data_IF_279281258004
#
_entry.id   IF_279281258004
#
_cell.length_a   1.000
_cell.length_b   1.000
_cell.length_c   1.000
_cell.angle_alpha   90.00
_cell.angle_beta   90.00
_cell.angle_gamma   90.00
#
_symmetry.space_group_name_H-M   'P 1'
#
loop_
_entity.id
_entity.type
_entity.pdbx_description
1 polymer ?
#
# COMPACT_ATOMS: atom_id res chain seq x y z
N UNK A 1 25.48 -26.77 -16.54
CA UNK A 1 26.07 -26.91 -14.56
C UNK A 1 24.85 -26.40 -13.90
N UNK A 2 23.89 -27.11 -13.23
CA UNK A 2 22.41 -27.41 -12.64
C UNK A 2 22.63 -26.22 -11.38
N UNK A 3 21.67 -25.63 -11.22
CA UNK A 3 21.33 -25.50 -9.57
C UNK A 3 20.04 -24.94 -9.40
N UNK A 4 19.17 -26.28 -9.16
CA UNK A 4 17.48 -25.79 -9.12
C UNK A 4 17.33 -26.16 -7.78
N UNK A 5 16.83 -25.37 -6.83
CA UNK A 5 16.39 -25.78 -5.77
C UNK A 5 14.68 -25.77 -5.19
N UNK A 6 14.47 -26.76 -5.56
CA UNK A 6 12.85 -26.98 -4.96
C UNK A 6 12.49 -28.71 -4.93
N UNK A 7 13.38 -29.00 -3.96
CA UNK A 7 13.22 -30.27 -3.14
C UNK A 7 11.71 -30.18 -2.11
N UNK A 8 10.51 -29.97 -2.68
CA UNK A 8 9.15 -30.28 -2.40
C UNK A 8 8.12 -29.67 -3.03
N UNK A 9 7.66 -30.80 -3.80
CA UNK A 9 5.92 -30.80 -4.92
C UNK A 9 5.22 -30.81 -3.69
N UNK A 10 5.05 -29.46 -3.33
CA UNK A 10 3.63 -29.46 -2.11
C UNK A 10 2.28 -29.40 -2.54
N UNK A 11 1.50 -30.60 -2.16
CA UNK A 11 0.07 -30.95 -3.17
C UNK A 11 -1.02 -30.05 -2.96
N UNK A 12 -0.31 -29.18 -2.98
CA UNK A 12 -1.46 -27.72 -2.61
C UNK A 12 -1.86 -26.77 -4.18
N UNK A 13 -1.04 -27.39 -5.38
CA UNK A 13 -1.00 -26.98 -6.72
C UNK A 13 -2.57 -26.57 -6.91
N UNK A 14 -3.13 -26.96 -7.23
CA UNK A 14 -4.97 -27.04 -7.71
C UNK A 14 -5.82 -26.21 -7.22
N UNK A 15 -5.35 -25.16 -6.78
CA UNK A 15 -6.86 -24.29 -6.91
C UNK A 15 -6.88 -22.77 -7.11
N UNK A 16 -5.67 -22.22 -7.94
CA UNK A 16 -5.58 -20.86 -8.48
C UNK A 16 -4.64 -20.21 -7.20
N UNK A 17 -4.88 -20.71 -6.12
CA UNK A 17 -4.08 -19.54 -4.53
C UNK A 17 -2.48 -19.18 -5.29
N UNK A 18 -1.67 -20.00 -5.68
CA UNK A 18 -0.42 -20.05 -5.97
C UNK A 18 -0.56 -18.74 -7.31
N UNK A 19 -1.23 -18.88 -8.18
CA UNK A 19 -1.37 -17.52 -8.85
C UNK A 19 -2.02 -16.07 -8.63
N UNK A 20 -2.71 -16.53 -7.66
CA UNK A 20 -3.41 -15.37 -6.96
C UNK A 20 -2.19 -14.75 -5.98
N UNK A 21 -1.61 -15.23 -5.62
CA UNK A 21 -0.32 -14.47 -4.44
C UNK A 21 0.54 -14.05 -5.75
N UNK A 22 1.05 -15.12 -6.34
CA UNK A 22 1.89 -14.06 -8.02
C UNK A 22 1.35 -13.42 -8.17
N UNK A 23 0.32 -13.08 -8.51
CA UNK A 23 -0.55 -11.72 -9.05
C UNK A 23 -0.64 -10.54 -8.53
N UNK A 24 -1.45 -11.03 -6.94
CA UNK A 24 -1.02 -10.14 -6.07
C UNK A 24 0.47 -9.01 -5.93
N UNK A 25 1.56 -9.71 -5.84
CA UNK A 25 3.08 -9.75 -5.69
C UNK A 25 2.85 -8.60 -6.90
N UNK A 26 2.70 -9.27 -7.95
CA UNK A 26 3.68 -8.17 -9.51
C UNK A 26 2.52 -7.16 -9.48
N UNK A 27 1.27 -7.31 -9.10
CA UNK A 27 0.40 -5.93 -9.01
C UNK A 27 1.16 -4.70 -8.05
N UNK A 28 1.53 -5.50 -6.74
CA UNK A 28 2.30 -4.52 -6.01
C UNK A 28 3.17 -3.75 -6.32
N UNK A 29 4.32 -4.43 -7.54
CA UNK A 29 5.46 -4.20 -8.23
C UNK A 29 5.10 -3.10 -9.56
N UNK A 30 3.64 -3.14 -9.32
CA UNK A 30 3.60 -2.05 -10.56
C UNK A 30 3.63 -3.02 -11.76
N UNK A 31 3.12 -4.14 -11.80
CA UNK A 31 3.02 -4.77 -12.82
C UNK A 31 2.31 -5.50 -13.65
N UNK A 32 2.40 -6.75 -14.58
CA UNK A 32 0.80 -6.95 -14.95
C UNK A 32 1.58 -8.92 -15.14
N UNK A 33 0.84 -9.73 -14.84
CA UNK A 33 0.75 -11.06 -15.20
C UNK A 33 0.04 -11.94 -16.60
N UNK A 34 0.14 -12.31 -17.52
CA UNK A 34 -0.47 -12.56 -18.87
C UNK A 34 0.12 -14.50 -18.57
N UNK A 35 -0.79 -15.01 -19.18
CA UNK A 35 -1.43 -16.47 -18.72
C UNK A 35 -1.46 -17.31 -20.85
N UNK A 36 -0.48 -17.96 -21.21
CA UNK A 36 -0.44 -18.87 -22.44
C UNK A 36 -0.76 -19.98 -22.38
N UNK A 37 -1.90 -20.90 -21.93
CA UNK A 37 -2.02 -21.94 -21.87
C UNK A 37 -2.58 -22.16 -23.33
N UNK A 38 -1.88 -24.24 -23.70
CA UNK A 38 -2.14 -24.87 -25.32
C UNK A 38 -2.31 -25.86 -24.65
N UNK A 39 -3.95 -26.68 -25.04
CA UNK A 39 -4.01 -27.88 -24.57
C UNK A 39 -3.05 -28.74 -24.86
N UNK A 40 -2.83 -29.81 -24.15
CA UNK A 40 -1.67 -30.79 -23.77
C UNK A 40 0.23 -29.99 -24.46
N UNK A 41 0.45 -28.56 -24.15
CA UNK A 41 1.67 -28.21 -23.98
C UNK A 41 1.99 -27.14 -23.18
N UNK A 42 1.75 -27.62 -22.03
CA UNK A 42 2.27 -27.43 -20.86
C UNK A 42 1.41 -25.76 -20.53
N UNK A 43 2.17 -24.70 -20.40
CA UNK A 43 1.66 -23.34 -19.29
C UNK A 43 2.68 -22.48 -19.50
N UNK A 44 2.86 -21.24 -20.18
CA UNK A 44 3.81 -20.19 -19.97
C UNK A 44 2.67 -19.36 -19.27
N UNK A 45 3.81 -18.16 -18.09
CA UNK A 45 3.42 -17.17 -17.57
C UNK A 45 4.24 -16.52 -17.91
N UNK A 46 3.95 -14.97 -18.30
CA UNK A 46 4.71 -13.89 -18.88
C UNK A 46 4.91 -13.15 -17.95
N UNK A 47 5.58 -12.26 -17.19
CA UNK A 47 6.13 -11.46 -16.09
C UNK A 47 5.70 -9.88 -16.38
N UNK A 48 5.13 -8.96 -16.54
CA UNK A 48 6.11 -7.90 -16.91
C UNK A 48 5.74 -7.01 -15.72
N UNK A 49 6.75 -6.83 -15.16
CA UNK A 49 7.83 -6.32 -14.22
C UNK A 49 8.00 -4.46 -14.77
N UNK A 50 7.69 -3.82 -14.66
CA UNK A 50 8.14 -2.44 -15.08
C UNK A 50 9.76 -2.13 -14.20
N UNK A 51 10.98 -2.25 -15.09
CA UNK A 51 12.26 -2.31 -15.21
C UNK A 51 12.12 -0.38 -14.69
N UNK A 52 12.45 -0.35 -13.14
CA UNK A 52 12.53 0.99 -12.74
C UNK A 52 10.80 1.22 -12.82
N UNK A 53 10.11 1.10 -11.34
CA UNK A 53 8.62 1.44 -10.99
C UNK A 53 8.74 2.87 -10.78
N UNK A 54 8.31 4.20 -12.34
CA UNK A 54 8.12 5.15 -11.94
C UNK A 54 7.87 5.80 -10.88
N UNK A 55 7.96 7.38 -10.82
CA UNK A 55 7.34 8.02 -9.26
C UNK A 55 6.03 7.59 -9.04
N UNK A 56 5.58 7.78 -8.14
CA UNK A 56 3.77 7.49 -7.47
C UNK A 56 3.37 8.43 -7.02
N UNK A 57 1.75 8.38 -7.39
CA UNK A 57 1.23 9.61 -7.02
C UNK A 57 1.26 9.57 -5.49
N UNK A 58 1.96 10.56 -4.70
CA UNK A 58 1.17 10.11 -3.18
C UNK A 58 0.88 11.89 -2.26
N UNK A 59 -0.23 11.69 -1.45
CA UNK A 59 -0.56 12.74 -0.68
C UNK A 59 -0.14 12.52 0.57
N UNK A 60 0.44 13.73 1.20
CA UNK A 60 1.14 13.90 2.26
C UNK A 60 0.56 14.36 3.06
N UNK A 61 -0.19 13.71 4.48
CA UNK A 61 -0.55 13.68 5.46
C UNK A 61 -0.14 13.85 6.67
N UNK A 62 -0.33 15.12 7.42
CA UNK A 62 0.17 15.72 8.29
C UNK A 62 -0.45 15.30 9.55
N UNK A 63 -0.36 14.26 10.37
CA UNK A 63 -0.64 13.65 11.66
C UNK A 63 0.21 14.55 12.71
N UNK A 64 0.81 15.39 12.57
CA UNK A 64 1.39 16.73 13.59
C UNK A 64 2.62 16.05 13.95
N UNK A 65 3.26 15.19 14.35
CA UNK A 65 4.44 14.40 14.55
C UNK A 65 5.42 14.24 13.34
N UNK A 66 4.43 13.61 12.35
CA UNK A 66 5.22 13.13 10.94
C UNK A 66 4.70 13.13 9.97
N UNK A 67 4.51 13.24 8.76
CA UNK A 67 3.90 12.81 7.68
C UNK A 67 4.08 11.70 7.28
N UNK A 68 2.49 11.09 6.65
CA UNK A 68 3.04 10.06 6.37
C UNK A 68 1.55 9.84 4.66
N UNK A 69 2.11 8.82 4.09
CA UNK A 69 1.46 8.79 2.57
C UNK A 69 0.47 8.34 2.86
N UNK A 70 -0.34 8.54 1.50
CA UNK A 70 -1.28 7.81 1.43
C UNK A 70 -1.22 7.92 -0.25
N UNK A 71 -1.88 7.09 -0.99
CA UNK A 71 -1.36 6.81 -2.83
C UNK A 71 -2.68 7.77 -3.07
N UNK A 72 -2.53 8.77 -3.79
CA UNK A 72 -3.99 9.85 -4.54
C UNK A 72 -4.70 9.12 -5.34
N UNK A 73 -4.70 7.46 -5.35
CA UNK A 73 -5.57 6.86 -5.77
C UNK A 73 -6.70 6.27 -4.77
N UNK A 74 -6.39 6.27 -3.24
CA UNK A 74 -6.82 5.66 -2.41
C UNK A 74 -7.65 6.81 -1.71
N UNK A 75 -7.54 8.04 -1.87
CA UNK A 75 -7.99 9.22 -1.47
C UNK A 75 -9.09 9.35 -2.06
N UNK A 76 -10.31 9.26 -1.81
CA UNK A 76 -11.81 9.70 -2.50
C UNK A 76 -12.03 11.10 -2.37
N UNK A 77 -11.61 11.98 -0.54
CA UNK A 77 -12.25 13.43 -0.29
C UNK A 77 -11.32 13.70 0.24
N UNK A 78 -11.29 15.17 0.23
CA UNK A 78 -10.33 15.93 0.97
C UNK A 78 -10.90 17.60 1.17
N UNK A 79 -11.59 17.22 2.63
CA UNK A 79 -12.62 18.35 3.20
C UNK A 79 -11.95 19.34 4.23
N UNK A 80 -12.40 20.70 4.18
CA UNK A 80 -12.03 21.22 5.20
C UNK A 80 -12.47 21.58 6.35
N UNK A 81 -13.40 20.39 7.11
CA UNK A 81 -14.60 20.36 7.91
C UNK A 81 -13.79 19.01 8.73
N UNK A 82 -12.67 18.89 10.03
CA UNK A 82 -12.24 17.90 10.40
C UNK A 82 -13.26 16.81 11.05
N UNK A 83 -13.34 15.68 10.70
CA UNK A 83 -14.22 14.50 11.30
C UNK A 83 -13.11 14.70 13.05
N UNK A 84 -14.18 13.69 13.69
CA UNK A 84 -13.78 13.31 14.96
C UNK A 84 -12.58 12.59 15.52
N UNK A 85 -12.24 12.09 14.64
CA UNK A 85 -10.50 11.15 14.93
C UNK A 85 -9.42 11.61 14.10
N UNK A 86 -8.35 12.10 14.85
CA UNK A 86 -7.44 12.49 14.19
C UNK A 86 -6.43 11.11 13.01
N UNK A 87 -5.54 11.41 12.38
CA UNK A 87 -4.86 10.17 11.83
C UNK A 87 -4.01 9.82 12.50
N UNK A 88 -3.32 11.07 13.61
CA UNK A 88 -2.47 10.58 14.91
C UNK A 88 -3.30 9.46 16.10
N UNK A 89 -4.23 9.64 16.13
CA UNK A 89 -4.90 8.81 17.14
C UNK A 89 -5.29 7.27 16.37
N UNK A 90 -5.09 7.52 14.98
CA UNK A 90 -5.47 5.84 14.10
C UNK A 90 -4.15 5.45 14.75
N UNK A 91 -2.78 6.17 14.45
CA UNK A 91 -1.95 5.67 14.29
C UNK A 91 -1.19 5.35 15.36
N UNK A 92 -1.53 5.57 16.74
CA UNK A 92 -0.90 5.75 18.20
C UNK A 92 0.19 6.87 18.11
N UNK A 93 0.24 7.36 17.91
CA UNK A 93 1.21 8.93 17.44
C UNK A 93 0.32 9.98 18.42
N UNK A 94 1.46 10.97 18.75
CA UNK A 94 0.91 12.16 19.76
C UNK A 94 -0.01 12.90 18.93
N UNK A 95 -1.09 12.94 19.63
CA UNK A 95 -2.60 13.83 19.10
C UNK A 95 -2.08 15.56 19.45
N UNK A 96 -1.59 16.28 18.56
CA UNK A 96 -1.49 17.41 18.55
C UNK A 96 -2.73 18.30 17.79
N UNK A 97 -3.14 19.30 18.48
CA UNK A 97 -4.74 20.24 17.97
C UNK A 97 -3.97 21.67 17.34
N UNK A 98 -5.21 21.51 16.68
CA UNK A 98 -6.44 21.07 15.69
C UNK A 98 -5.86 20.47 14.80
N UNK A 99 -7.04 19.00 14.48
CA UNK A 99 -6.65 18.51 13.06
C UNK A 99 -7.89 19.66 12.63
N UNK A 100 -7.96 20.32 10.72
CA UNK A 100 -8.53 20.92 10.03
C UNK A 100 -9.00 20.62 8.71
N UNK A 101 -8.23 19.70 8.25
CA UNK A 101 -8.90 18.79 6.87
C UNK A 101 -9.46 17.67 7.27
N UNK A 102 -10.25 16.97 6.47
CA UNK A 102 -11.10 15.64 6.75
C UNK A 102 -10.07 14.90 5.85
N UNK A 103 -9.80 13.72 5.64
CA UNK A 103 -9.20 12.62 4.53
C UNK A 103 -10.28 11.64 4.73
N UNK A 104 -10.95 11.22 3.63
CA UNK A 104 -11.42 9.83 3.31
C UNK A 104 -11.01 9.43 2.16
N UNK A 105 -10.22 7.83 2.92
CA UNK A 105 -9.70 6.52 2.10
C UNK A 105 -10.92 5.61 1.30
N UNK A 106 -10.62 4.87 0.53
CA UNK A 106 -11.51 3.82 0.35
C UNK A 106 -10.51 2.29 0.08
N UNK A 107 -10.87 1.49 0.38
CA UNK A 107 -10.56 0.14 -0.54
C UNK A 107 -11.91 -0.12 -1.52
N UNK A 108 -10.82 -0.59 -2.39
CA UNK A 108 -11.62 -1.33 -3.81
C UNK A 108 -13.15 -2.10 -3.56
N UNK A 109 -13.16 -2.26 -2.47
CA UNK A 109 -14.48 -3.15 -2.07
C UNK A 109 -15.29 -1.52 -1.59
N UNK A 110 -14.92 -0.67 -1.81
CA UNK A 110 -15.99 0.55 -1.20
C UNK A 110 -15.71 0.92 -0.02
N UNK A 111 -15.62 -0.06 1.40
CA UNK A 111 -15.73 0.55 2.52
C UNK A 111 -14.40 1.41 2.58
N UNK A 112 -15.01 2.79 3.12
CA UNK A 112 -14.55 4.39 3.58
C UNK A 112 -14.06 4.20 4.47
N UNK A 113 -12.80 4.88 5.44
CA UNK A 113 -13.01 5.74 6.19
C UNK A 113 -12.25 6.82 6.12
N UNK A 114 -12.57 7.98 7.16
CA UNK A 114 -12.38 9.13 7.48
C UNK A 114 -11.91 9.47 8.67
N UNK A 115 -10.76 10.61 8.25
CA UNK A 115 -10.13 10.77 9.80
C UNK A 115 -9.57 12.45 9.13
N UNK A 116 -8.81 13.00 10.67
CA UNK A 116 -8.48 14.69 10.49
C UNK A 116 -7.47 14.48 10.29
N UNK A 117 -6.40 15.71 9.63
CA UNK A 117 -5.47 15.97 9.60
C UNK A 117 -5.29 17.51 9.85
N UNK A 118 -3.86 17.46 10.26
CA UNK A 118 -3.48 19.22 10.24
C UNK A 118 -3.89 20.43 9.18
N UNK A 119 -3.39 19.90 7.86
CA UNK A 119 -3.02 20.80 7.08
C UNK A 119 -3.31 19.95 5.83
N UNK A 120 -3.77 20.70 4.64
CA UNK A 120 -3.91 20.07 3.13
C UNK A 120 -2.81 19.46 2.72
N UNK A 121 -3.21 18.52 2.50
CA UNK A 121 -2.01 17.45 1.95
C UNK A 121 -1.63 17.96 0.49
N UNK A 122 -0.16 17.45 0.63
CA UNK A 122 0.68 17.95 -0.62
C UNK A 122 1.05 16.34 -1.45
N UNK A 123 0.61 16.90 -2.64
CA UNK A 123 0.70 16.27 -3.94
C UNK A 123 2.28 15.57 -4.32
N UNK A 124 3.05 14.61 -4.15
CA UNK A 124 4.36 14.36 -4.60
C UNK A 124 4.53 13.03 -5.22
N UNK A 125 5.14 13.12 -6.54
CA UNK A 125 5.58 11.72 -7.17
C UNK A 125 6.71 11.54 -6.98
N UNK A 126 6.45 10.25 -6.00
CA UNK A 126 7.86 9.56 -5.05
C UNK A 126 8.24 8.03 -5.84
N UNK A 127 9.71 7.74 -5.46
CA UNK A 127 10.01 6.48 -5.45
C UNK A 127 9.35 5.42 -4.35
N UNK A 128 8.32 4.92 -4.24
CA UNK A 128 8.09 4.06 -3.24
C UNK A 128 9.16 2.50 -3.13
N UNK A 129 9.37 2.00 -1.40
CA UNK A 129 9.61 1.09 -1.88
C UNK A 129 9.07 -0.25 -1.09
N UNK A 130 8.63 -1.56 -1.62
CA UNK A 130 7.67 -1.71 -0.34
C UNK A 130 8.36 -2.34 0.71
N UNK A 131 7.33 -2.42 1.92
CA UNK A 131 7.65 -2.77 3.26
C UNK A 131 7.50 -4.32 2.89
N UNK A 132 8.76 -5.05 3.03
CA UNK A 132 7.95 -6.62 3.37
C UNK A 132 7.38 -7.00 4.33
N UNK A 133 6.89 -8.24 4.74
CA UNK A 133 5.95 -8.79 4.99
C UNK A 133 5.53 -8.09 6.53
N UNK A 134 7.10 -8.41 7.61
CA UNK A 134 7.18 -8.35 8.85
C UNK A 134 6.99 -6.52 9.27
N UNK A 135 6.60 -5.80 8.45
CA UNK A 135 6.45 -4.16 8.87
C UNK A 135 5.04 -3.93 9.23
N UNK A 136 4.24 -5.14 9.05
CA UNK A 136 2.77 -5.04 9.52
C UNK A 136 3.03 -5.27 10.63
N UNK A 137 4.11 -5.63 11.97
CA UNK A 137 4.01 -5.32 12.96
C UNK A 137 4.45 -4.12 13.98
N UNK A 138 4.43 -2.82 12.66
CA UNK A 138 4.93 -1.73 13.33
C UNK A 138 3.71 -0.88 12.48
N UNK A 139 2.90 -1.15 12.37
CA UNK A 139 1.94 -0.50 12.14
C UNK A 139 1.13 -0.12 10.96
N UNK A 140 0.45 0.49 10.21
CA UNK A 140 -0.37 0.01 8.96
C UNK A 140 0.17 0.34 7.79
N UNK A 141 0.76 -0.16 7.77
CA UNK A 141 2.45 0.82 6.56
C UNK A 141 2.24 -0.64 5.49
N UNK A 142 2.21 0.29 4.53
CA UNK A 142 2.40 -1.13 3.46
C UNK A 142 3.95 -0.32 2.44
N UNK A 143 4.57 0.66 2.21
CA UNK A 143 5.59 0.92 1.62
C UNK A 143 6.81 1.96 2.50
N UNK A 144 7.67 2.72 2.25
CA UNK A 144 8.44 3.22 2.60
C UNK A 144 9.19 4.45 1.17
N UNK A 145 9.39 5.47 2.10
CA UNK A 145 10.10 6.55 0.90
C UNK A 145 11.20 6.91 1.88
N UNK A 146 12.48 7.01 0.72
CA UNK A 146 13.37 7.54 1.56
C UNK A 146 13.77 9.36 0.65
N UNK A 147 13.44 10.11 1.53
CA UNK A 147 13.85 11.71 1.20
C UNK A 147 15.20 11.70 1.18
N UNK A 148 15.87 12.81 0.06
CA UNK A 148 16.80 13.34 -0.04
C UNK A 148 17.85 14.07 1.81
N UNK A 149 17.07 13.89 2.71
CA UNK A 149 18.26 14.15 4.03
C UNK A 149 17.97 12.99 4.90
N UNK A 150 18.10 12.05 4.02
CA UNK A 150 18.06 10.42 4.87
C UNK A 150 16.81 10.11 5.70
N UNK A 151 15.57 11.06 5.90
CA UNK A 151 14.56 10.66 6.18
C UNK A 151 13.92 9.57 5.85
N UNK A 152 13.20 8.53 6.39
CA UNK A 152 12.43 7.83 5.92
C UNK A 152 10.76 8.24 5.90
N UNK A 153 9.56 8.16 5.35
CA UNK A 153 8.55 8.46 5.38
C UNK A 153 7.64 6.84 4.80
N UNK A 154 6.60 6.38 5.88
CA UNK A 154 5.82 5.75 5.29
C UNK A 154 4.65 5.95 5.10
N UNK A 155 4.33 5.03 4.13
CA UNK A 155 2.95 4.69 3.42
C UNK A 155 1.85 4.40 3.65
N UNK A 156 0.96 4.58 3.65
CA UNK A 156 -0.16 3.83 4.78
C UNK A 156 -0.77 2.67 4.01
N UNK A 157 -1.06 1.38 4.85
CA UNK A 157 -2.02 0.37 4.60
C UNK A 157 -3.56 0.75 4.25
N UNK A 158 -3.94 1.13 3.43
CA UNK A 158 -5.93 1.62 3.26
C UNK A 158 -6.37 0.39 3.94
N UNK A 159 -6.05 -1.04 3.43
CA UNK A 159 -7.11 -1.97 3.86
C UNK A 159 -6.96 -2.02 5.51
N UNK A 160 -5.57 -2.47 5.64
CA UNK A 160 -5.29 -2.07 7.02
C UNK A 160 -5.51 -0.93 7.93
N UNK A 161 -5.65 0.14 7.67
CA UNK A 161 -6.53 1.32 8.13
C UNK A 161 -7.70 1.41 8.46
N UNK A 162 -7.93 0.52 7.61
CA UNK A 162 -9.97 0.88 7.04
C UNK A 162 -10.14 -0.10 8.38
N UNK A 163 -9.60 -1.64 8.76
CA UNK A 163 -9.96 -1.89 10.12
C UNK A 163 -9.81 -1.42 11.22
N UNK A 164 -8.27 -1.05 11.46
CA UNK A 164 -8.68 -0.21 12.53
C UNK A 164 -9.50 0.54 13.05
N UNK A 165 -10.28 1.24 12.53
CA UNK A 165 -11.10 2.16 12.49
C UNK A 165 -12.63 2.20 12.61
N UNK A 166 -12.54 0.49 12.40
CA UNK A 166 -13.84 -0.03 12.54
C UNK A 166 -13.74 -0.83 13.59
N UNK A 167 -12.70 -0.72 14.46
CA UNK A 167 -12.61 -1.44 15.77
C UNK A 167 -12.85 -0.33 16.93
#
# INVERSE_FOLDING_TARGET
PSFSTSNAASELSGRGLGLDIVAQTVRRLGGTIRLDSAHHNGFHVTLDIPAESGLLPVLWLDAGSRLFGAFASDVVRVESDAGSRSLAELLGEPVESPCTIAVTIAVASGLETSFGIRAMPKLEHVFVRPLGPLASSFGPFSHAVSRPDGSLRLVLDVPQLVSMSAS
#
